data_IF_849299258098
#
_entry.id   IF_849299258098
#
_cell.length_a   1.000
_cell.length_b   1.000
_cell.length_c   1.000
_cell.angle_alpha   90.00
_cell.angle_beta   90.00
_cell.angle_gamma   90.00
#
_symmetry.space_group_name_H-M   'P 1'
#
loop_
_entity.id
_entity.type
_entity.pdbx_description
1 polymer ?
#
# COMPACT_ATOMS: atom_id res chain seq x y z
N UNK A 1 0.04 -0.05 5.69
CA UNK A 1 0.72 0.00 7.54
C UNK A 1 1.45 -1.29 7.99
N UNK A 2 2.01 -1.78 7.03
CA UNK A 2 3.19 -3.14 6.55
C UNK A 2 4.80 -2.30 6.91
N UNK A 3 5.29 -3.53 8.01
CA UNK A 3 6.90 -3.05 8.16
C UNK A 3 7.56 -2.86 7.14
N UNK A 4 7.89 -3.62 6.28
CA UNK A 4 8.48 -3.72 4.25
C UNK A 4 8.50 -2.47 3.83
N UNK A 5 6.96 -1.66 4.26
CA UNK A 5 7.01 -0.21 4.06
C UNK A 5 7.18 0.78 4.49
N UNK A 6 7.15 0.74 5.81
CA UNK A 6 7.29 1.97 6.67
C UNK A 6 8.18 1.77 7.75
N UNK A 7 9.30 0.61 8.12
CA UNK A 7 10.20 0.37 8.56
C UNK A 7 11.25 1.17 8.88
N UNK A 8 11.45 1.82 7.83
CA UNK A 8 12.21 3.18 8.24
C UNK A 8 11.90 5.00 8.34
N UNK A 9 10.46 4.66 8.45
CA UNK A 9 9.50 6.00 8.86
C UNK A 9 9.85 6.74 9.76
N UNK A 10 10.09 6.22 11.16
CA UNK A 10 10.10 7.07 11.99
C UNK A 10 11.28 7.94 11.83
N UNK A 11 12.64 7.08 11.25
CA UNK A 11 14.23 7.38 11.47
C UNK A 11 13.75 8.24 9.94
N UNK A 12 13.24 8.51 9.01
CA UNK A 12 13.35 9.39 8.04
C UNK A 12 12.48 10.87 8.84
N UNK A 13 11.45 10.66 9.09
CA UNK A 13 11.04 11.93 9.83
C UNK A 13 11.80 12.46 10.49
N UNK A 14 12.05 11.55 11.44
CA UNK A 14 13.14 11.96 12.22
C UNK A 14 14.45 13.46 12.09
N UNK A 15 14.93 12.54 10.87
CA UNK A 15 15.94 13.33 10.61
C UNK A 15 15.84 14.15 9.22
N UNK A 16 14.81 13.95 8.71
CA UNK A 16 14.40 14.83 8.00
C UNK A 16 13.58 16.12 8.21
N UNK A 17 13.24 16.06 9.36
CA UNK A 17 12.30 16.72 10.32
C UNK A 17 11.06 16.94 9.98
N UNK A 18 10.58 15.69 8.95
CA UNK A 18 9.03 16.33 7.99
C UNK A 18 8.18 14.88 8.67
N UNK A 19 6.61 15.29 8.78
CA UNK A 19 5.68 15.05 9.03
C UNK A 19 5.34 13.43 8.37
N UNK A 20 5.01 12.08 9.47
CA UNK A 20 4.25 11.00 8.52
C UNK A 20 3.35 10.89 8.81
N UNK A 21 2.67 10.34 7.35
CA UNK A 21 1.26 10.64 6.79
C UNK A 21 0.87 9.07 6.34
N UNK A 22 0.12 9.05 6.98
CA UNK A 22 -0.99 7.18 6.58
C UNK A 22 -2.43 7.49 6.83
N UNK A 23 -2.87 6.56 6.50
CA UNK A 23 -4.31 6.09 6.29
C UNK A 23 -4.70 5.80 8.41
N UNK A 24 -5.47 6.95 8.60
CA UNK A 24 -5.74 6.27 9.97
C UNK A 24 -6.37 4.71 10.26
N UNK A 25 -6.99 4.07 9.18
CA UNK A 25 -7.40 2.51 8.88
C UNK A 25 -6.02 1.31 9.67
N UNK A 26 -5.05 1.70 9.57
CA UNK A 26 -3.56 0.95 9.47
C UNK A 26 -2.98 1.58 10.63
N UNK A 27 -3.22 2.42 11.66
CA UNK A 27 -2.22 2.83 12.80
C UNK A 27 -2.21 1.58 13.64
N UNK A 28 -3.25 0.91 13.48
CA UNK A 28 -3.10 -0.18 14.91
C UNK A 28 -2.10 -1.33 13.88
N UNK A 29 -1.62 -1.26 12.98
CA UNK A 29 -0.40 -2.10 12.17
C UNK A 29 0.69 -1.45 12.73
N UNK A 30 0.92 -0.77 13.35
CA UNK A 30 2.35 0.09 13.51
C UNK A 30 2.60 -0.61 14.79
N UNK A 31 2.48 -0.71 15.76
CA UNK A 31 2.75 -1.15 17.14
C UNK A 31 2.40 -3.43 17.22
N UNK A 32 1.86 -3.60 16.12
CA UNK A 32 1.62 -5.14 15.63
C UNK A 32 1.11 -5.32 14.39
N UNK A 33 1.90 -5.72 13.19
CA UNK A 33 1.53 -5.79 12.07
C UNK A 33 1.14 -7.19 11.51
N UNK A 34 0.82 -7.52 12.62
CA UNK A 34 -0.70 -8.66 12.53
C UNK A 34 -1.98 -8.09 13.01
N UNK A 35 -2.03 -7.18 13.40
CA UNK A 35 -3.52 -6.97 13.76
C UNK A 35 -4.56 -6.76 13.12
N UNK A 36 -4.07 -6.69 11.36
CA UNK A 36 -5.08 -7.40 10.36
C UNK A 36 -4.61 -8.46 9.59
N UNK A 37 -5.94 -9.49 9.99
CA UNK A 37 -5.55 -10.74 9.42
C UNK A 37 -5.56 -11.01 7.94
N UNK A 38 -4.21 -11.58 7.43
CA UNK A 38 -4.19 -11.64 6.11
C UNK A 38 -4.40 -13.04 5.62
N UNK A 39 -4.96 -12.97 4.45
CA UNK A 39 -5.71 -13.98 4.02
C UNK A 39 -4.67 -14.26 2.57
N UNK A 40 -4.70 -15.40 1.61
CA UNK A 40 -4.40 -15.94 0.68
C UNK A 40 -4.98 -16.93 -0.36
N UNK A 41 -5.54 -16.70 -1.44
CA UNK A 41 -6.32 -17.35 -2.45
C UNK A 41 -5.40 -18.45 -3.27
N UNK A 42 -4.09 -18.30 -3.52
CA UNK A 42 -3.22 -19.05 -4.46
C UNK A 42 -2.24 -19.86 -3.53
N UNK A 43 -2.17 -21.09 -4.23
CA UNK A 43 -0.85 -21.94 -3.54
C UNK A 43 0.69 -20.69 -3.18
N UNK A 44 0.90 -19.88 -4.27
CA UNK A 44 2.04 -18.75 -4.08
C UNK A 44 1.50 -17.88 -3.21
N UNK A 45 0.65 -17.41 -3.42
CA UNK A 45 0.00 -16.60 -1.79
C UNK A 45 0.04 -16.76 -1.19
N UNK A 46 -0.16 -18.23 -0.41
CA UNK A 46 -0.04 -19.06 0.82
C UNK A 46 1.25 -19.20 1.61
N UNK A 47 2.16 -19.49 -0.07
CA UNK A 47 3.68 -19.43 0.22
C UNK A 47 4.28 -18.27 0.73
N UNK A 48 3.88 -17.31 0.14
CA UNK A 48 4.24 -15.54 0.43
C UNK A 48 3.56 -15.00 1.90
N UNK A 49 2.82 -15.22 2.40
CA UNK A 49 2.38 -15.24 3.23
C UNK A 49 2.66 -16.26 4.37
N UNK A 50 3.22 -16.71 4.34
CA UNK A 50 4.08 -17.87 5.32
C UNK A 50 5.00 -17.01 5.55
N UNK A 51 5.86 -16.85 4.46
CA UNK A 51 7.37 -15.94 4.22
C UNK A 51 7.03 -15.07 5.20
N UNK A 52 6.28 -13.97 4.98
CA UNK A 52 5.55 -12.66 5.69
C UNK A 52 5.27 -12.53 6.92
N UNK A 53 4.43 -13.75 7.46
CA UNK A 53 4.34 -13.94 8.79
C UNK A 53 5.64 -14.18 9.96
N UNK A 54 6.26 -14.69 8.96
CA UNK A 54 7.72 -15.02 10.11
C UNK A 54 8.48 -13.84 9.72
N UNK A 55 8.32 -13.35 8.74
CA UNK A 55 9.00 -11.96 9.13
C UNK A 55 8.65 -10.82 9.89
N UNK A 56 7.57 -11.00 9.98
CA UNK A 56 6.55 -10.43 11.07
C UNK A 56 7.36 -10.56 12.23
N UNK A 57 7.49 -11.68 13.02
CA UNK A 57 7.58 -12.42 14.30
C UNK A 57 9.46 -12.04 14.55
N UNK A 58 10.12 -11.74 13.12
CA UNK A 58 11.35 -11.32 13.85
C UNK A 58 12.10 -9.73 14.39
N UNK A 59 10.61 -8.96 13.09
CA UNK A 59 11.84 -7.55 12.96
C UNK A 59 10.57 -6.94 13.82
N UNK A 60 11.60 -5.70 14.51
CA UNK A 60 10.53 -4.66 15.05
C UNK A 60 10.21 -3.49 14.40
N UNK A 61 9.35 -2.77 14.41
CA UNK A 61 8.89 -1.86 13.55
C UNK A 61 9.40 -0.79 14.99
N UNK A 62 10.25 0.59 14.56
CA UNK A 62 10.33 1.95 15.31
C UNK A 62 8.57 2.30 15.37
N UNK A 63 7.95 2.18 16.82
CA UNK A 63 6.54 2.99 16.53
C UNK A 63 6.81 4.09 16.51
N UNK A 64 6.16 5.05 15.80
CA UNK A 64 5.74 6.25 15.06
C UNK A 64 4.27 6.43 15.26
N UNK A 65 4.20 7.94 15.62
CA UNK A 65 2.57 8.72 15.46
C UNK A 65 2.76 9.62 14.24
N UNK A 66 1.40 8.98 13.44
CA UNK A 66 1.11 10.01 12.25
C UNK A 66 0.99 11.06 12.41
N UNK A 67 1.60 12.02 11.66
CA UNK A 67 0.96 13.79 11.99
C UNK A 67 -0.63 14.07 11.09
N UNK A 68 -0.54 13.13 9.91
CA UNK A 68 -1.12 13.27 8.96
C UNK A 68 -2.05 12.56 8.62
N UNK A 69 -3.26 12.11 8.62
CA UNK A 69 -4.32 11.30 8.15
C UNK A 69 -4.68 11.51 6.75
N UNK A 70 -4.46 10.32 5.79
CA UNK A 70 -4.74 10.57 4.31
C UNK A 70 -6.19 9.92 4.48
N UNK A 71 -6.79 10.91 3.21
CA UNK A 71 -8.16 9.95 2.83
C UNK A 71 -8.24 10.34 1.05
N UNK A 72 -9.35 9.67 0.83
CA UNK A 72 -9.80 9.47 -0.80
C UNK A 72 -9.89 10.75 -1.14
N UNK A 73 -8.91 11.35 -1.80
CA UNK A 73 -9.10 12.43 -3.10
C UNK A 73 -8.55 13.98 -2.25
N UNK A 74 -7.51 13.60 -1.28
CA UNK A 74 -6.88 14.60 -0.70
C UNK A 74 -5.87 14.76 -1.79
N UNK A 75 -5.25 15.97 -1.15
CA UNK A 75 -4.08 16.96 -2.45
C UNK A 75 -3.09 17.05 -1.64
N UNK A 76 -1.76 16.68 -2.16
CA UNK A 76 -0.52 16.94 -1.07
C UNK A 76 -0.14 18.12 -1.56
N UNK A 77 -0.58 19.01 -2.64
CA UNK A 77 0.41 20.32 -2.97
C UNK A 77 0.97 21.05 -1.57
N UNK A 78 0.08 21.32 -0.41
CA UNK A 78 0.62 21.91 0.67
C UNK A 78 1.96 21.35 1.08
N UNK A 79 2.21 19.76 0.92
CA UNK A 79 3.58 19.63 1.28
C UNK A 79 4.75 19.40 -0.15
N UNK A 80 4.43 19.94 -0.57
CA UNK A 80 5.31 20.19 -1.94
C UNK A 80 5.53 19.21 -3.00
N UNK A 81 4.32 18.11 -2.84
CA UNK A 81 4.28 17.37 -3.66
C UNK A 81 2.52 17.62 -4.83
N UNK A 82 3.16 17.53 -6.31
CA UNK A 82 1.77 17.41 -6.99
C UNK A 82 1.02 15.96 -7.07
N UNK A 83 0.61 15.59 -5.88
CA UNK A 83 0.14 14.68 -5.31
C UNK A 83 -1.50 14.36 -5.07
N UNK A 84 -2.22 13.31 -5.83
CA UNK A 84 -3.54 13.27 -5.34
C UNK A 84 -4.22 11.48 -4.66
N UNK A 85 -4.25 11.77 -3.33
CA UNK A 85 -4.51 10.71 -2.69
C UNK A 85 -5.44 9.68 -2.94
N UNK A 86 -5.35 8.36 -3.23
CA UNK A 86 -6.94 7.08 -3.67
C UNK A 86 -6.44 6.39 -2.69
N UNK A 87 -7.49 6.27 -2.03
CA UNK A 87 -7.69 4.65 -1.29
C UNK A 87 -8.26 3.58 -2.27
N UNK A 88 -7.42 2.44 -1.68
CA UNK A 88 -7.28 1.35 -2.21
C UNK A 88 -6.99 0.02 -1.32
N UNK A 89 -8.50 -0.14 -0.41
CA UNK A 89 -8.77 -0.59 0.41
C UNK A 89 -8.91 -2.16 0.29
N UNK A 90 -8.20 -3.16 0.65
CA UNK A 90 -8.34 -5.11 0.54
C UNK A 90 -7.02 -5.25 0.89
N UNK A 91 -5.45 -5.11 0.48
CA UNK A 91 -4.53 -5.50 0.68
C UNK A 91 -4.72 -5.31 2.24
N UNK A 92 -4.73 -4.12 2.86
CA UNK A 92 -5.31 -3.66 4.20
C UNK A 92 -6.31 -2.89 3.83
N UNK A 93 -7.14 -2.72 5.13
CA UNK A 93 -8.16 -2.12 5.44
C UNK A 93 -7.66 -0.16 4.69
N UNK A 94 -6.51 0.45 5.33
CA UNK A 94 -5.84 1.76 5.20
C UNK A 94 -5.19 1.86 4.09
N UNK A 95 -4.78 0.86 2.89
CA UNK A 95 -4.21 1.00 1.83
C UNK A 95 -4.53 1.81 1.03
N UNK A 96 -3.51 3.27 0.44
CA UNK A 96 -3.85 3.91 -0.22
C UNK A 96 -2.41 3.71 -1.50
N UNK A 97 -2.79 4.54 -2.68
CA UNK A 97 -2.10 4.99 -3.49
C UNK A 97 -2.22 6.23 -3.54
N UNK A 98 -1.02 7.16 -4.62
CA UNK A 98 -0.70 8.05 -4.67
C UNK A 98 -0.71 8.61 -6.03
N UNK A 99 -1.72 9.16 -6.81
CA UNK A 99 -1.78 9.68 -8.25
C UNK A 99 -0.72 11.02 -8.29
N UNK A 100 0.24 11.03 -8.73
CA UNK A 100 1.27 11.86 -9.13
C UNK A 100 1.64 12.76 -10.07
N UNK A 101 1.04 14.59 -10.80
CA UNK A 101 1.38 14.79 -11.94
C UNK A 101 0.38 14.33 -12.98
N UNK A 102 -0.84 13.34 -12.40
CA UNK A 102 -1.54 13.03 -13.84
C UNK A 102 -1.10 11.33 -14.00
N UNK A 103 -0.01 11.30 -14.50
CA UNK A 103 0.19 10.49 -14.75
C UNK A 103 0.79 8.96 -14.84
N UNK A 104 1.21 8.80 -13.23
CA UNK A 104 1.79 7.97 -12.47
C UNK A 104 1.20 8.06 -11.16
N UNK A 105 0.70 6.23 -11.08
CA UNK A 105 -0.08 5.99 -9.81
C UNK A 105 0.90 4.92 -8.95
N UNK A 106 1.68 5.34 -7.88
CA UNK A 106 1.90 4.36 -7.09
C UNK A 106 0.51 4.00 -6.36
N UNK A 107 0.68 2.28 -5.76
CA UNK A 107 -0.48 1.85 -5.33
C UNK A 107 -0.11 0.75 -4.46
N UNK A 108 0.77 0.71 -3.98
CA UNK A 108 1.70 0.37 -2.46
C UNK A 108 1.27 -1.71 -3.46
N UNK A 109 0.17 -2.35 -2.42
CA UNK A 109 -0.06 -3.48 -2.51
C UNK A 109 -1.14 -4.16 -3.18
N UNK A 110 -1.75 -3.21 -3.40
CA UNK A 110 -3.00 -2.97 -3.65
C UNK A 110 -2.78 -3.77 -5.20
N UNK A 111 -1.73 -3.66 -5.97
CA UNK A 111 -1.37 -4.27 -7.10
C UNK A 111 0.24 -5.01 -6.51
N UNK A 112 0.16 -6.01 -7.42
CA UNK A 112 2.09 -6.45 -7.63
C UNK A 112 2.67 -6.68 -8.60
N UNK A 113 3.68 -7.03 -8.67
CA UNK A 113 4.75 -7.58 -9.67
C UNK A 113 5.92 -8.19 -8.86
N UNK A 114 5.58 -8.56 -8.16
CA UNK A 114 7.00 -9.44 -7.76
C UNK A 114 7.42 -10.66 -8.92
N UNK A 115 6.67 -11.45 -9.17
CA UNK A 115 7.14 -12.30 -10.13
C UNK A 115 6.28 -12.28 -11.70
N UNK A 116 5.12 -11.74 -11.56
CA UNK A 116 4.47 -11.00 -13.12
C UNK A 116 3.16 -10.29 -12.46
N UNK A 117 2.90 -9.08 -13.41
CA UNK A 117 1.79 -7.61 -12.80
C UNK A 117 0.54 -8.95 -12.74
N UNK A 118 0.05 -8.60 -11.61
CA UNK A 118 -1.43 -9.13 -10.84
C UNK A 118 -1.65 -8.16 -9.79
N UNK A 119 -2.98 -8.42 -9.71
CA UNK A 119 -3.54 -8.10 -8.01
C UNK A 119 -2.98 -8.57 -7.09
N UNK A 120 -3.35 -8.04 -5.40
CA UNK A 120 -2.45 -8.44 -4.80
C UNK A 120 -2.66 -10.25 -4.35
N UNK A 121 -1.51 -10.46 -3.98
CA UNK A 121 -1.91 -12.13 -3.57
C UNK A 121 -2.08 -12.16 -2.02
N UNK A 122 -1.83 -11.45 -1.31
CA UNK A 122 -2.67 -11.46 -0.08
C UNK A 122 -3.41 -10.29 0.36
N UNK A 123 -4.64 -10.50 1.02
CA UNK A 123 -5.39 -9.11 1.39
C UNK A 123 -6.02 -9.46 2.74
N UNK A 124 -6.68 -8.71 3.33
CA UNK A 124 -7.53 -8.74 4.73
C UNK A 124 -9.06 -8.94 4.26
N UNK A 125 -9.28 -8.36 2.49
CA UNK A 125 -10.60 -7.79 2.35
C UNK A 125 -10.63 -8.43 0.75
N UNK A 126 -10.96 -9.30 0.20
CA UNK A 126 -10.85 -9.71 -1.22
C UNK A 126 -11.57 -9.10 -1.58
N UNK A 127 -12.85 -8.70 -1.59
CA UNK A 127 -13.75 -8.09 -2.71
C UNK A 127 -13.56 -6.45 -2.72
N UNK A 128 -13.08 -5.92 -1.76
CA UNK A 128 -12.23 -4.72 -1.57
C UNK A 128 -10.82 -4.12 -2.46
N UNK A 129 -10.55 -5.46 -2.03
CA UNK A 129 -9.11 -5.43 -3.13
C UNK A 129 -9.08 -5.95 -4.60
N UNK A 130 -10.37 -6.74 -5.33
CA UNK A 130 -11.08 -6.67 -6.21
C UNK A 130 -11.36 -5.03 -6.77
N UNK A 131 -12.24 -4.76 -6.24
CA UNK A 131 -12.87 -3.56 -6.11
C UNK A 131 -11.81 -1.93 -6.47
N UNK A 132 -10.48 -2.32 -5.70
CA UNK A 132 -9.57 -1.39 -5.80
C UNK A 132 -8.89 -1.87 -7.24
N UNK A 133 -8.48 -3.14 -7.27
CA UNK A 133 -7.65 -3.35 -8.77
C UNK A 133 -8.54 -2.73 -9.82
N UNK A 134 -10.06 -3.20 -9.76
CA UNK A 134 -11.31 -1.96 -10.64
C UNK A 134 -10.65 -0.85 -10.91
N UNK A 135 -11.08 -0.15 -9.90
CA UNK A 135 -10.81 1.20 -9.92
C UNK A 135 -9.38 1.71 -10.64
N UNK A 136 -7.89 1.16 -10.13
CA UNK A 136 -7.03 1.32 -10.88
C UNK A 136 -7.18 1.01 -12.36
N UNK A 137 -7.72 0.40 -12.57
CA UNK A 137 -7.63 -0.20 -14.28
C UNK A 137 -8.75 1.21 -14.97
N UNK A 138 -9.64 1.45 -14.22
CA UNK A 138 -10.33 2.83 -15.08
C UNK A 138 -9.70 4.24 -14.64
N UNK A 139 -8.61 4.15 -14.31
CA UNK A 139 -8.02 5.94 -14.19
C UNK A 139 -7.31 6.01 -15.58
N UNK A 140 -7.54 5.18 -16.54
CA UNK A 140 -7.14 5.94 -17.79
C UNK A 140 -5.28 5.13 -17.69
N UNK A 141 -5.00 6.15 -18.88
CA UNK A 141 -3.35 5.64 -19.33
C UNK A 141 -2.66 6.41 -18.52
N UNK A 142 -2.00 5.19 -17.22
CA UNK A 142 -0.61 5.76 -16.54
C UNK A 142 0.47 4.83 -16.09
N UNK A 143 1.30 5.09 -15.59
CA UNK A 143 2.16 4.13 -15.42
C UNK A 143 1.87 3.58 -13.83
N UNK A 144 1.92 2.66 -13.79
CA UNK A 144 1.70 2.15 -12.00
C UNK A 144 2.98 1.67 -11.35
N UNK A 145 3.51 2.15 -10.01
CA UNK A 145 4.44 1.93 -9.57
C UNK A 145 3.90 1.06 -8.25
N UNK A 146 4.60 -0.48 -8.16
CA UNK A 146 3.81 -1.20 -7.24
C UNK A 146 4.35 -1.23 -5.98
N UNK A 147 3.86 -1.69 -4.97
CA UNK A 147 5.14 -2.09 -3.56
C UNK A 147 6.41 -2.82 -4.01
N UNK A 148 6.07 -4.05 -4.48
CA UNK A 148 7.14 -4.72 -5.18
C UNK A 148 7.28 -5.07 -6.84
N UNK A 149 8.28 -4.54 -7.26
CA UNK A 149 8.29 -5.04 -8.57
C UNK A 149 8.76 -3.46 -9.55
N UNK A 150 8.90 -4.00 -10.98
CA UNK A 150 9.22 -3.18 -11.89
C UNK A 150 7.62 -2.16 -12.16
N UNK A 151 7.67 -0.89 -12.65
CA UNK A 151 6.86 -0.51 -13.21
C UNK A 151 6.09 -1.12 -14.50
N UNK A 152 4.53 -0.77 -14.63
CA UNK A 152 4.19 -1.07 -15.80
C UNK A 152 2.75 -0.30 -16.09
N UNK A 153 2.69 -0.23 -17.40
CA UNK A 153 1.49 0.74 -17.76
C UNK A 153 -0.14 -0.11 -17.20
N UNK A 154 -0.49 1.32 -17.10
CA UNK A 154 -2.27 0.54 -16.71
C UNK A 154 -2.79 0.09 -17.92
N UNK A 155 -3.61 -1.05 -17.10
CA UNK A 155 -4.70 -1.81 -18.13
C UNK A 155 -5.93 -2.34 -17.05
N UNK A 156 -6.67 -3.23 -17.91
CA UNK A 156 -7.85 -3.42 -16.73
C UNK A 156 -7.24 -4.42 -16.12
N UNK A 157 -7.58 -4.74 -14.73
CA UNK A 157 -6.65 -6.31 -13.80
C UNK A 157 -7.84 -7.06 -13.25
N UNK A 158 -8.97 -6.37 -13.76
CA UNK A 158 -10.33 -7.26 -13.23
C UNK A 158 -10.89 -7.65 -14.44
N UNK A 159 -11.21 -9.07 -14.63
CA UNK A 159 -12.06 -9.46 -15.80
C UNK A 159 -13.56 -8.55 -15.98
#
# INVERSE_FOLDING_TARGET
GHMDHCQNAAYLANALNIPIAMSKKDINMIPDNREQKMSAKTLLGKIVLLVSLRSFEKDTLEVFEPMVYLQDGDNLNKYGVDAKVVELPGHTEGSVGLEIEGDKLFVGDALMNMFYPTISMLYTDKDKMLESAKRIGEMGAKTIYFGHGKPKRNRKWVK
#
